data_IF_976834828553
#
_entry.id   IF_976834828553
#
_cell.length_a   1.000
_cell.length_b   1.000
_cell.length_c   1.000
_cell.angle_alpha   90.00
_cell.angle_beta   90.00
_cell.angle_gamma   90.00
#
_symmetry.space_group_name_H-M   'P 1'
#
loop_
_entity.id
_entity.type
_entity.pdbx_description
1 polymer ?
#
# COMPACT_ATOMS: atom_id res chain seq x y z
N UNK A 1 -20.25 3.12 -1.22
CA UNK A 1 -19.62 2.21 -0.63
C UNK A 1 -18.85 2.49 0.37
N UNK A 2 -18.66 1.22 1.61
CA UNK A 2 -17.88 1.64 2.47
C UNK A 2 -16.86 0.75 2.58
N UNK A 3 -15.62 0.79 3.00
CA UNK A 3 -14.64 -0.46 3.10
C UNK A 3 -14.50 -1.41 2.04
N UNK A 4 -14.19 -2.71 2.49
CA UNK A 4 -14.11 -3.86 1.58
C UNK A 4 -14.50 -3.87 0.31
N UNK A 5 -15.99 -3.66 0.96
CA UNK A 5 -17.28 -3.79 -0.16
C UNK A 5 -17.19 -2.39 -1.47
N UNK A 6 -16.20 -1.42 -0.84
CA UNK A 6 -16.03 -0.53 -1.94
C UNK A 6 -14.67 -0.60 -2.89
N UNK A 7 -14.14 -2.41 -2.08
CA UNK A 7 -12.20 -2.19 -2.91
C UNK A 7 -11.03 -1.90 -2.03
N UNK A 8 -11.88 -1.07 -0.87
CA UNK A 8 -10.43 -0.11 0.00
C UNK A 8 -9.88 -0.94 0.68
N UNK A 9 -9.19 -2.23 0.05
CA UNK A 9 -8.36 -2.66 1.15
C UNK A 9 -7.31 -2.68 0.74
N UNK A 10 -6.29 -2.21 2.08
CA UNK A 10 -4.92 -1.91 1.92
C UNK A 10 -4.34 -3.62 2.10
N UNK A 11 -5.09 -4.54 1.35
CA UNK A 11 -4.07 -5.41 1.33
C UNK A 11 -2.58 -5.67 1.64
N UNK A 12 -1.90 -6.27 2.56
CA UNK A 12 -0.59 -6.80 2.86
C UNK A 12 -0.63 -5.57 4.36
N UNK A 13 -1.45 -4.62 4.59
CA UNK A 13 -1.08 -3.59 5.60
C UNK A 13 -1.77 -3.93 6.59
N UNK A 14 -2.79 -4.84 7.37
CA UNK A 14 -3.41 -4.77 8.56
C UNK A 14 -4.83 -4.27 8.56
N UNK A 15 -4.85 -3.34 7.59
CA UNK A 15 -5.58 -1.72 7.76
C UNK A 15 -6.91 -2.27 7.10
N UNK A 16 -7.35 -3.04 6.82
CA UNK A 16 -8.71 -3.47 6.31
C UNK A 16 -9.85 -2.83 7.05
N UNK A 17 -9.78 -3.28 8.44
CA UNK A 17 -10.83 -2.39 9.31
C UNK A 17 -10.76 -1.30 9.75
N UNK A 18 -9.27 -0.39 9.88
CA UNK A 18 -9.19 0.97 10.03
C UNK A 18 -9.93 1.61 8.71
N UNK A 19 -9.77 1.17 7.45
CA UNK A 19 -10.02 1.77 6.19
C UNK A 19 -11.57 1.35 6.21
N UNK A 20 -12.05 0.63 6.51
CA UNK A 20 -13.61 0.39 6.63
C UNK A 20 -14.24 1.17 7.88
N UNK A 21 -13.48 1.43 8.97
CA UNK A 21 -14.01 2.53 9.77
C UNK A 21 -13.95 3.88 9.03
N UNK A 22 -13.11 3.95 8.68
CA UNK A 22 -12.63 5.32 8.35
C UNK A 22 -13.48 6.05 7.36
N UNK A 23 -14.07 5.08 6.09
CA UNK A 23 -14.69 5.35 5.24
C UNK A 23 -15.71 5.38 5.30
N UNK A 24 -16.33 4.58 6.62
CA UNK A 24 -17.72 4.58 7.48
C UNK A 24 -17.78 5.93 7.64
N UNK A 25 -17.10 6.53 8.69
CA UNK A 25 -17.17 7.77 9.20
C UNK A 25 -17.18 8.96 8.74
N UNK A 26 -16.65 9.14 7.25
CA UNK A 26 -16.60 9.89 5.71
C UNK A 26 -18.55 9.43 5.20
N UNK A 27 -18.62 8.92 5.25
CA UNK A 27 -19.78 8.14 4.85
C UNK A 27 -20.85 9.19 5.27
N UNK A 28 -20.80 8.87 7.05
CA UNK A 28 -21.40 9.52 7.68
C UNK A 28 -21.28 10.55 7.85
N UNK A 29 -20.45 11.48 7.52
CA UNK A 29 -20.24 13.21 7.18
C UNK A 29 -20.53 13.32 6.15
N UNK A 30 -20.88 12.78 4.89
CA UNK A 30 -21.57 13.58 3.48
C UNK A 30 -22.90 13.05 3.86
N UNK A 31 -23.70 12.30 4.08
CA UNK A 31 -24.85 11.82 4.86
C UNK A 31 -25.37 13.44 5.67
N UNK A 32 -24.72 13.62 6.91
CA UNK A 32 -25.21 14.08 7.87
C UNK A 32 -24.91 15.81 7.08
N UNK A 33 -23.76 16.32 6.28
CA UNK A 33 -23.54 17.78 5.55
C UNK A 33 -24.29 18.09 4.63
N UNK A 34 -24.48 17.24 3.47
CA UNK A 34 -25.03 17.53 2.31
C UNK A 34 -25.98 16.46 1.85
N UNK A 35 -26.74 15.37 2.67
CA UNK A 35 -27.88 14.84 2.47
C UNK A 35 -27.54 13.27 1.63
N UNK A 36 -28.55 12.49 1.51
CA UNK A 36 -28.31 11.15 0.36
C UNK A 36 -28.52 11.25 -1.02
N UNK A 37 -27.65 11.79 -1.73
CA UNK A 37 -27.29 11.96 -2.92
C UNK A 37 -26.47 11.48 -3.67
N UNK A 38 -26.49 10.77 -5.12
CA UNK A 38 -25.32 10.68 -5.75
C UNK A 38 -24.44 12.26 -6.29
N UNK A 39 -24.95 13.19 -5.97
CA UNK A 39 -24.21 14.30 -5.97
C UNK A 39 -23.39 14.63 -5.08
N UNK A 40 -24.40 14.90 -3.39
CA UNK A 40 -23.90 14.88 -2.27
C UNK A 40 -22.37 13.90 -2.38
N UNK A 41 -22.26 12.35 -2.62
CA UNK A 41 -20.89 11.57 -2.52
C UNK A 41 -20.45 11.66 -3.33
N UNK A 42 -20.27 12.67 -4.63
CA UNK A 42 -19.21 12.70 -5.68
C UNK A 42 -18.49 13.84 -5.04
N UNK A 43 -19.49 15.04 -4.87
CA UNK A 43 -18.74 15.99 -4.33
C UNK A 43 -18.06 15.98 -2.70
N UNK A 44 -18.70 15.56 -1.65
CA UNK A 44 -17.98 15.46 -0.27
C UNK A 44 -17.90 14.06 0.31
N UNK A 45 -18.44 13.16 -0.26
CA UNK A 45 -17.48 11.38 0.02
C UNK A 45 -16.25 10.86 -0.81
N UNK A 46 -16.32 11.53 -2.25
CA UNK A 46 -15.09 10.71 -2.82
C UNK A 46 -13.96 11.81 -2.85
N UNK A 47 -14.12 12.56 -2.24
CA UNK A 47 -12.41 13.61 -2.03
C UNK A 47 -11.85 13.63 -0.76
N UNK A 48 -13.12 13.40 0.41
CA UNK A 48 -12.83 12.71 1.40
C UNK A 48 -11.87 11.28 1.49
N UNK A 49 -12.44 10.53 0.48
CA UNK A 49 -11.50 9.55 0.47
C UNK A 49 -10.26 9.52 -0.47
N UNK A 50 -10.52 10.48 -0.82
CA UNK A 50 -8.73 10.41 -2.18
C UNK A 50 -7.08 9.87 -1.46
N UNK A 51 -6.84 10.19 -0.02
CA UNK A 51 -6.09 9.61 0.25
C UNK A 51 -6.24 7.77 0.13
N UNK A 52 -7.41 7.74 0.15
CA UNK A 52 -7.10 5.72 -0.07
C UNK A 52 -7.23 5.99 -1.46
N UNK A 53 -8.15 6.21 -1.88
CA UNK A 53 -8.26 6.17 -3.82
C UNK A 53 -6.97 5.73 -4.36
N UNK A 54 -6.10 7.10 -4.30
CA UNK A 54 -4.64 7.39 -4.77
C UNK A 54 -3.91 6.58 -4.42
N UNK A 55 -3.97 5.50 -3.20
CA UNK A 55 -2.68 4.52 -2.59
C UNK A 55 -3.27 3.14 -3.04
N UNK A 56 -4.51 3.18 -3.63
CA UNK A 56 -5.27 1.53 -4.50
C UNK A 56 -3.77 1.26 -5.55
N UNK A 57 -3.63 2.05 -6.50
CA UNK A 57 -3.31 1.73 -7.34
C UNK A 57 -1.32 0.69 -7.10
N UNK A 58 -0.87 1.58 -5.93
CA UNK A 58 0.03 1.44 -5.59
C UNK A 58 0.13 0.08 -4.71
N UNK A 59 -0.83 -0.22 -4.45
CA UNK A 59 -1.36 -1.70 -3.54
C UNK A 59 -1.36 -2.71 -3.95
N UNK A 60 -2.29 -2.52 -5.31
CA UNK A 60 -2.10 -3.58 -6.74
C UNK A 60 -0.79 -3.92 -7.33
N UNK A 61 0.19 -2.91 -7.25
CA UNK A 61 1.74 -3.17 -7.87
C UNK A 61 2.17 -3.88 -6.91
N UNK A 62 2.42 -3.63 -5.34
CA UNK A 62 3.25 -4.54 -4.58
C UNK A 62 2.84 -5.42 -4.45
N UNK A 63 1.24 -5.90 -4.60
CA UNK A 63 0.57 -7.27 -4.15
C UNK A 63 1.16 -8.11 -5.18
N UNK A 64 1.13 -7.68 -6.81
CA UNK A 64 1.97 -8.08 -7.77
C UNK A 64 3.19 -8.55 -7.74
N UNK A 65 4.09 -7.51 -7.44
CA UNK A 65 5.37 -7.75 -6.98
C UNK A 65 5.25 -8.78 -5.79
N UNK A 66 4.83 -8.66 -4.80
CA UNK A 66 4.76 -10.07 -4.11
C UNK A 66 4.71 -11.35 -4.61
N UNK A 67 3.48 -10.92 -5.58
CA UNK A 67 2.91 -12.53 -5.98
C UNK A 67 4.34 -13.00 -6.59
N UNK A 68 4.72 -11.75 -7.55
CA UNK A 68 5.97 -12.51 -8.75
C UNK A 68 6.94 -12.98 -7.78
N UNK A 69 7.38 -12.41 -7.00
CA UNK A 69 8.35 -12.87 -5.87
C UNK A 69 8.66 -14.12 -4.94
N UNK A 70 7.09 -14.44 -4.53
CA UNK A 70 6.97 -15.58 -4.05
C UNK A 70 7.06 -16.73 -5.29
N UNK A 71 6.03 -16.52 -6.42
CA UNK A 71 6.73 -17.33 -7.46
C UNK A 71 8.12 -18.00 -7.93
N UNK A 72 8.50 -16.77 -7.69
CA UNK A 72 10.25 -17.01 -7.99
C UNK A 72 10.91 -17.22 -6.65
N UNK A 73 10.38 -17.45 -5.55
CA UNK A 73 11.50 -17.96 -4.61
C UNK A 73 12.59 -17.12 -4.08
N UNK A 74 12.08 -15.35 -4.49
CA UNK A 74 12.84 -14.44 -4.54
C UNK A 74 12.69 -13.64 -2.95
N UNK A 75 12.03 -14.41 -1.96
CA UNK A 75 12.23 -13.66 -0.42
C UNK A 75 13.02 -14.31 0.20
N UNK A 76 13.92 -15.32 -0.07
CA UNK A 76 15.35 -15.77 0.57
C UNK A 76 16.37 -14.67 0.34
N UNK A 77 16.26 -14.87 -0.79
CA UNK A 77 17.86 -13.89 -0.70
C UNK A 77 17.60 -12.25 -0.52
N UNK A 78 16.55 -12.10 -0.86
CA UNK A 78 15.92 -10.22 0.03
C UNK A 78 16.06 -9.93 1.28
N UNK A 79 15.77 -11.07 1.48
CA UNK A 79 15.48 -11.54 3.34
C UNK A 79 17.39 -11.29 3.85
N UNK A 80 18.01 -12.05 2.82
CA UNK A 80 19.68 -12.44 3.25
C UNK A 80 19.90 -10.65 3.16
N UNK A 81 19.84 -10.27 1.73
CA UNK A 81 20.23 -9.05 1.46
C UNK A 81 19.67 -7.62 3.00
N UNK A 82 18.46 -7.51 3.24
CA UNK A 82 18.09 -6.92 3.82
C UNK A 82 19.03 -7.35 5.90
N UNK A 83 19.46 -8.56 5.55
CA UNK A 83 19.77 -8.19 7.25
C UNK A 83 21.28 -7.60 7.05
N UNK A 84 21.99 -7.66 6.07
CA UNK A 84 23.20 -7.13 5.48
C UNK A 84 23.31 -5.60 5.03
N UNK A 85 22.20 -5.47 4.80
CA UNK A 85 22.16 -3.52 4.44
C UNK A 85 20.97 -3.51 4.77
N UNK A 86 20.99 -2.09 5.38
CA UNK A 86 20.09 -1.81 6.40
C UNK A 86 19.23 -0.33 5.83
N UNK A 87 19.51 -0.02 4.19
CA UNK A 87 18.25 0.87 2.89
C UNK A 87 17.32 -0.59 3.31
N UNK A 88 18.12 -1.35 2.61
CA UNK A 88 17.13 -2.62 2.15
C UNK A 88 16.18 -2.91 3.28
N UNK A 89 16.51 -3.01 4.78
CA UNK A 89 15.88 -3.50 5.63
C UNK A 89 14.69 -2.34 6.01
N UNK A 90 15.14 -1.11 5.43
CA UNK A 90 14.51 -0.41 6.06
C UNK A 90 13.22 -0.28 5.17
N UNK A 91 13.45 -0.03 3.57
CA UNK A 91 12.40 -0.53 2.54
C UNK A 91 11.82 -1.54 2.86
N UNK A 92 12.23 -2.70 3.19
CA UNK A 92 11.54 -4.06 3.66
C UNK A 92 10.60 -3.89 4.38
N UNK A 93 10.86 -2.93 5.68
CA UNK A 93 9.87 -2.92 6.73
C UNK A 93 9.07 -2.13 6.66
N UNK A 94 9.12 -0.49 5.87
CA UNK A 94 8.70 0.50 5.41
C UNK A 94 7.45 -0.30 4.23
N UNK A 95 7.55 -1.19 3.36
CA UNK A 95 6.55 -2.14 2.56
C UNK A 95 5.81 -2.73 3.66
N UNK A 96 5.90 -3.16 4.76
CA UNK A 96 4.87 -4.14 5.65
C UNK A 96 4.22 -3.68 6.77
N UNK A 97 4.94 -2.68 7.78
CA UNK A 97 4.91 -1.63 8.80
C UNK A 97 3.75 -0.58 8.90
N UNK A 98 3.56 -0.76 7.51
CA UNK A 98 2.52 0.41 7.43
C UNK A 98 2.55 2.28 7.61
N UNK A 99 3.65 2.37 7.92
CA UNK A 99 4.48 3.42 8.52
C UNK A 99 4.12 5.11 6.92
N UNK A 100 4.15 4.03 5.95
CA UNK A 100 4.44 5.47 4.82
C UNK A 100 3.30 5.17 3.95
N UNK A 101 3.08 5.94 2.81
CA UNK A 101 2.18 5.86 1.88
C UNK A 101 2.57 4.92 0.89
N UNK A 102 2.12 3.88 0.49
CA UNK A 102 2.46 2.98 -0.46
C UNK A 102 3.60 3.63 -2.27
N UNK A 103 3.01 5.08 -1.83
CA UNK A 103 3.91 5.75 -3.38
C UNK A 103 5.03 6.09 -2.69
N UNK A 104 5.74 6.63 -1.15
CA UNK A 104 6.89 6.64 -1.04
C UNK A 104 7.50 5.56 -0.39
N UNK A 105 7.16 3.96 -0.39
CA UNK A 105 7.58 2.49 -0.51
C UNK A 105 8.20 2.11 -1.81
N UNK A 106 7.15 2.46 -2.59
CA UNK A 106 8.18 2.57 -4.11
C UNK A 106 8.50 3.49 -4.05
N UNK A 107 9.10 4.76 -4.14
CA UNK A 107 9.92 5.25 -4.17
C UNK A 107 11.18 5.07 -3.61
N UNK A 108 11.00 4.36 -2.27
CA UNK A 108 12.42 3.86 -1.37
C UNK A 108 12.74 2.43 -1.83
N UNK A 109 11.62 1.68 -2.69
CA UNK A 109 12.56 0.07 -3.24
C UNK A 109 12.86 0.49 -4.85
N UNK A 110 12.73 1.81 -5.44
CA UNK A 110 13.15 2.63 -6.71
C UNK A 110 14.41 3.43 -6.88
N UNK A 111 14.68 3.13 -5.89
CA UNK A 111 16.19 4.35 -5.43
C UNK A 111 17.56 2.91 -5.97
N UNK A 112 17.98 3.62 -6.80
CA UNK A 112 19.17 2.76 -7.66
C UNK A 112 19.75 2.28 -6.65
N UNK A 113 20.22 2.32 -5.44
CA UNK A 113 21.16 1.97 -4.52
C UNK A 113 20.44 0.41 -3.97
N UNK A 114 18.89 0.30 -4.24
CA UNK A 114 18.42 -0.27 -3.45
C UNK A 114 18.15 -1.77 -4.20
N UNK A 115 18.00 -0.83 -5.85
CA UNK A 115 17.64 -2.11 -6.73
C UNK A 115 19.16 -2.53 -7.41
N UNK A 116 20.20 -1.94 -6.96
CA UNK A 116 21.53 -2.41 -6.86
C UNK A 116 21.82 -3.76 -5.90
N UNK A 117 21.64 -3.56 -4.77
CA UNK A 117 21.31 -4.10 -3.22
C UNK A 117 20.60 -5.60 -3.59
N UNK A 118 19.39 -5.24 -4.30
CA UNK A 118 18.49 -6.51 -4.69
C UNK A 118 18.86 -7.49 -5.95
N UNK A 119 19.42 -6.96 -6.96
CA UNK A 119 20.21 -7.42 -8.19
C UNK A 119 21.47 -8.23 -7.64
N UNK A 120 22.30 -7.88 -6.62
CA UNK A 120 23.41 -8.48 -6.00
C UNK A 120 23.25 -9.31 -5.13
N UNK A 121 21.70 -9.23 -4.88
CA UNK A 121 21.54 -10.44 -4.14
C UNK A 121 21.17 -11.45 -4.58
N UNK A 122 20.16 -10.94 -5.94
CA UNK A 122 19.73 -12.42 -6.62
C UNK A 122 20.64 -12.55 -7.78
N UNK A 123 22.14 -12.48 -8.00
CA UNK A 123 22.95 -12.53 -8.66
C UNK A 123 23.76 -13.76 -7.74
N UNK A 124 24.04 -15.34 -8.60
CA UNK A 124 24.48 -16.26 -7.57
C UNK A 124 26.47 -15.59 -7.84
N UNK A 125 26.63 -15.64 -6.86
CA UNK A 125 28.27 -14.92 -6.81
C UNK A 125 28.47 -15.98 -5.19
#
# INVERSE_FOLDING_TARGET
MVGDAAGLVRAFKGKGVTSAVLTGIRAAEAILQAGISEQAFAEHYRPANQDIIHDLPYGRGIRLLTILMARYRLFKPIIKAARQDADVRAALFNAVSAHAPYEQVLLQMLRPHAVLAMLRALAPF
#
